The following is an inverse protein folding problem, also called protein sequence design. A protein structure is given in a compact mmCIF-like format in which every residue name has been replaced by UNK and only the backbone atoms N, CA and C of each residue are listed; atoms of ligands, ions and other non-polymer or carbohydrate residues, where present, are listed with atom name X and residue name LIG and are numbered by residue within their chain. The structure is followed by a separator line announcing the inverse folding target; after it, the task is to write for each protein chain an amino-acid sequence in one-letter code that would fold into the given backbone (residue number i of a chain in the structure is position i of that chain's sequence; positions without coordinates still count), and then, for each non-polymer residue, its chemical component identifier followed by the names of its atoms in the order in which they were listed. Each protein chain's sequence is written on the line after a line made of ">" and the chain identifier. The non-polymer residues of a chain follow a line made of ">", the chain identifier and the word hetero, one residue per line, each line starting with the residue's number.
data_IF_690767361879
#
_entry.id   IF_690767361879
#
_cell.length_a   1.000
_cell.length_b   1.000
_cell.length_c   1.000
_cell.angle_alpha   90.00
_cell.angle_beta   90.00
_cell.angle_gamma   90.00
#
_symmetry.space_group_name_H-M   'P 1'
#
loop_
_entity.id
_entity.type
_entity.pdbx_description
1 polymer ?
#
# COMPACT_ATOMS: atom_id res chain seq x y z
N UNK A 1 -5.03 13.40 -10.92
CA UNK A 1 -5.48 14.56 -11.04
C UNK A 1 -5.65 15.18 -12.00
N UNK A 2 -7.06 16.00 -12.00
CA UNK A 2 -6.74 16.66 -13.38
C UNK A 2 -6.49 18.20 -13.39
N UNK A 3 -5.84 18.89 -14.28
CA UNK A 3 -5.29 20.57 -14.47
C UNK A 3 -6.57 20.93 -14.66
N UNK A 4 -7.99 20.51 -15.62
CA UNK A 4 -9.03 21.00 -16.33
C UNK A 4 -10.23 21.19 -15.08
N UNK A 5 -10.21 21.04 -14.39
CA UNK A 5 -10.83 20.34 -12.92
C UNK A 5 -10.32 21.58 -11.77
N UNK A 6 -9.04 21.33 -11.59
CA UNK A 6 -8.21 21.80 -10.49
C UNK A 6 -8.35 21.31 -9.43
N UNK A 7 -7.81 21.98 -8.20
CA UNK A 7 -7.48 21.14 -6.89
C UNK A 7 -9.02 21.18 -6.32
N UNK A 8 -9.97 20.62 -6.67
CA UNK A 8 -11.01 20.22 -5.79
C UNK A 8 -11.30 18.97 -4.93
N UNK A 9 -12.18 18.81 -3.98
CA UNK A 9 -12.10 17.72 -3.98
C UNK A 9 -13.85 17.69 -3.69
N UNK A 10 -14.54 16.86 -3.85
CA UNK A 10 -15.83 16.59 -4.03
C UNK A 10 -16.46 15.05 -3.05
N UNK A 11 -17.16 15.60 -2.36
CA UNK A 11 -17.77 14.43 -1.30
C UNK A 11 -17.91 13.60 -1.96
N UNK A 12 -17.60 11.93 -1.86
CA UNK A 12 -17.98 10.86 -2.84
C UNK A 12 -18.99 9.92 -1.31
N UNK A 13 -20.15 9.83 -1.97
CA UNK A 13 -20.93 8.70 -0.60
C UNK A 13 -20.26 7.44 -0.46
N UNK A 14 -20.28 7.05 0.84
CA UNK A 14 -19.37 5.85 1.05
C UNK A 14 -20.34 4.55 0.21
N UNK A 15 -19.56 3.32 0.37
CA UNK A 15 -20.48 2.52 -0.27
C UNK A 15 -21.27 2.27 0.62
N UNK A 16 -22.59 2.33 -0.32
CA UNK A 16 -24.09 1.41 0.21
C UNK A 16 -24.86 2.82 0.80
N UNK A 17 -24.50 4.11 0.81
CA UNK A 17 -25.24 5.17 1.06
C UNK A 17 -25.84 6.30 -0.48
N UNK A 18 -27.04 5.99 0.07
CA UNK A 18 -28.06 6.71 -1.49
C UNK A 18 -27.13 8.18 -1.79
N UNK A 19 -26.26 8.33 -3.01
CA UNK A 19 -25.84 10.17 -3.25
C UNK A 19 -27.23 10.79 -3.84
N UNK A 20 -27.63 11.62 -3.11
CA UNK A 20 -28.95 12.07 -3.50
C UNK A 20 -29.05 13.26 -4.43
N UNK A 21 -27.49 14.05 -4.40
CA UNK A 21 -27.70 15.01 -5.32
C UNK A 21 -25.64 14.98 -5.51
N UNK A 22 -25.15 16.20 -6.86
CA UNK A 22 -23.99 15.75 -7.17
C UNK A 22 -23.40 17.51 -6.62
N UNK A 23 -22.62 17.65 -5.47
CA UNK A 23 -22.25 18.83 -5.47
C UNK A 23 -21.90 19.93 -6.28
N UNK A 24 -21.84 19.99 -7.76
CA UNK A 24 -21.85 20.18 -8.82
C UNK A 24 -22.61 20.39 -9.94
N UNK A 25 -22.10 21.22 -10.98
CA UNK A 25 -23.44 21.80 -12.16
C UNK A 25 -23.19 20.45 -13.78
N UNK A 26 -23.90 20.39 -13.86
CA UNK A 26 -23.91 20.17 -15.22
C UNK A 26 -22.79 19.86 -16.35
N UNK A 27 -22.68 20.91 -16.65
CA UNK A 27 -20.89 21.58 -17.45
C UNK A 27 -20.09 20.94 -16.42
N UNK A 28 -19.74 21.17 -15.45
CA UNK A 28 -18.62 20.41 -14.37
C UNK A 28 -18.65 18.53 -14.52
N UNK A 29 -19.68 18.34 -14.04
CA UNK A 29 -20.23 16.78 -14.51
C UNK A 29 -19.36 16.36 -15.74
N UNK A 30 -19.99 16.98 -17.52
CA UNK A 30 -19.68 16.20 -18.24
C UNK A 30 -17.90 16.44 -18.56
N UNK A 31 -17.44 17.65 -17.89
CA UNK A 31 -15.89 17.98 -17.90
C UNK A 31 -15.15 16.87 -16.78
N UNK A 32 -15.66 16.38 -15.78
CA UNK A 32 -15.07 14.88 -14.65
C UNK A 32 -15.56 14.08 -15.67
N UNK A 33 -16.35 13.56 -16.74
CA UNK A 33 -16.42 12.52 -17.17
C UNK A 33 -15.50 12.47 -18.55
N UNK A 34 -15.36 13.63 -19.28
CA UNK A 34 -14.00 13.56 -19.97
C UNK A 34 -12.59 13.00 -19.69
N UNK A 35 -12.71 14.22 -18.39
CA UNK A 35 -11.12 13.59 -18.09
C UNK A 35 -11.39 12.59 -17.36
N UNK A 36 -11.96 11.59 -16.47
CA UNK A 36 -12.06 10.37 -16.50
C UNK A 36 -11.83 9.61 -17.59
N UNK A 37 -12.92 9.56 -18.99
CA UNK A 37 -12.59 9.14 -20.13
C UNK A 37 -10.93 9.29 -20.86
N UNK A 38 -10.31 10.52 -20.50
CA UNK A 38 -8.81 10.52 -21.42
C UNK A 38 -8.03 9.62 -20.07
N UNK A 39 -8.30 10.31 -19.07
CA UNK A 39 -7.00 9.48 -17.90
C UNK A 39 -7.10 7.61 -18.29
N UNK A 40 -8.69 7.22 -18.23
CA UNK A 40 -8.68 5.52 -18.49
C UNK A 40 -7.99 5.34 -19.93
N UNK A 41 -8.46 5.90 -20.77
CA UNK A 41 -7.64 5.74 -21.94
C UNK A 41 -6.05 6.08 -22.35
N UNK A 42 -5.18 6.67 -22.09
CA UNK A 42 -4.34 7.03 -21.47
C UNK A 42 -3.73 5.93 -20.89
N UNK A 43 -4.32 5.34 -19.65
CA UNK A 43 -3.87 3.89 -18.63
C UNK A 43 -3.46 3.23 -19.62
N UNK A 44 -5.02 2.55 -20.27
CA UNK A 44 -4.96 1.85 -21.49
C UNK A 44 -3.90 1.78 -22.58
N UNK A 45 -3.78 2.76 -22.98
CA UNK A 45 -2.49 2.75 -24.32
C UNK A 45 -0.95 2.62 -23.28
N UNK A 46 -1.15 3.15 -22.59
CA UNK A 46 -0.13 2.83 -21.79
C UNK A 46 0.55 1.55 -21.99
N UNK A 47 -0.37 0.80 -21.03
CA UNK A 47 -0.25 -0.83 -20.76
C UNK A 47 -0.25 -1.15 -22.09
N UNK A 48 -0.91 -1.12 -22.85
CA UNK A 48 -1.00 -2.06 -23.92
C UNK A 48 0.38 -1.92 -25.20
N UNK A 49 0.63 -0.75 -24.91
CA UNK A 49 2.37 -0.49 -25.47
C UNK A 49 3.44 -0.82 -24.86
N UNK A 50 3.55 -0.80 -23.30
CA UNK A 50 4.25 -1.63 -22.76
C UNK A 50 4.05 -3.20 -22.68
N UNK A 51 2.59 -3.76 -22.66
CA UNK A 51 2.91 -5.07 -23.04
C UNK A 51 3.19 -5.53 -24.14
N UNK A 52 3.40 -4.77 -25.30
CA UNK A 52 3.34 -5.39 -27.10
C UNK A 52 5.18 -4.92 -26.61
N UNK A 53 5.83 -3.95 -26.19
CA UNK A 53 7.30 -3.60 -26.12
C UNK A 53 7.80 -5.23 -25.14
N UNK A 54 7.50 -5.41 -24.24
CA UNK A 54 7.63 -6.73 -23.53
C UNK A 54 6.74 -7.79 -24.26
N UNK A 55 6.72 -8.11 -25.49
CA UNK A 55 5.54 -9.18 -25.82
C UNK A 55 6.60 -10.75 -25.59
N UNK A 56 7.77 -10.48 -25.82
CA UNK A 56 8.43 -12.00 -25.90
C UNK A 56 8.65 -12.46 -24.62
N UNK A 57 8.77 -11.35 -23.36
CA UNK A 57 8.99 -11.72 -22.49
C UNK A 57 7.60 -12.31 -21.40
N UNK A 58 6.91 -11.90 -21.68
CA UNK A 58 5.06 -12.36 -21.58
C UNK A 58 5.32 -13.47 -22.27
N UNK A 59 5.41 -14.04 -23.55
CA UNK A 59 5.24 -15.45 -24.22
C UNK A 59 6.53 -16.27 -23.22
N UNK A 60 7.33 -16.14 -22.83
CA UNK A 60 8.04 -16.84 -21.61
C UNK A 60 7.61 -17.25 -20.44
N UNK A 61 6.77 -16.49 -19.77
CA UNK A 61 5.96 -16.25 -18.56
C UNK A 61 4.53 -17.27 -18.84
N UNK A 62 4.02 -17.16 -19.86
CA UNK A 62 3.07 -17.80 -20.19
C UNK A 62 3.18 -18.75 -20.73
N UNK A 63 4.32 -19.76 -21.61
CA UNK A 63 4.50 -20.72 -21.76
C UNK A 63 5.27 -21.56 -20.01
N UNK A 64 5.70 -21.05 -19.17
CA UNK A 64 6.17 -21.80 -18.40
C UNK A 64 4.82 -21.57 -17.75
N UNK A 65 4.34 -21.23 -17.41
CA UNK A 65 3.10 -21.13 -16.91
C UNK A 65 1.90 -22.32 -16.78
N UNK A 66 1.85 -22.56 -18.02
CA UNK A 66 1.32 -23.89 -19.24
C UNK A 66 2.24 -25.29 -18.46
N UNK A 67 3.52 -25.03 -18.17
CA UNK A 67 4.52 -26.01 -17.65
C UNK A 67 4.12 -26.15 -15.93
N UNK A 68 4.37 -24.99 -15.69
CA UNK A 68 3.94 -24.55 -13.60
C UNK A 68 2.84 -23.70 -13.62
N UNK A 69 2.04 -24.24 -13.11
CA UNK A 69 0.35 -23.58 -12.97
C UNK A 69 0.96 -22.15 -11.55
N UNK A 70 2.22 -22.61 -11.26
CA UNK A 70 2.21 -21.31 -10.00
C UNK A 70 3.57 -20.85 -10.27
N UNK A 71 4.33 -19.88 -10.77
CA UNK A 71 5.74 -19.35 -10.50
C UNK A 71 5.73 -18.41 -8.86
N UNK A 72 7.13 -18.73 -8.73
CA UNK A 72 7.63 -18.02 -7.56
C UNK A 72 8.67 -16.83 -8.41
N UNK A 73 8.80 -15.98 -7.28
CA UNK A 73 9.45 -14.67 -7.92
C UNK A 73 10.65 -14.91 -8.21
N UNK A 74 11.75 -16.64 -7.61
CA UNK A 74 12.76 -16.55 -8.56
C UNK A 74 12.72 -17.02 -9.88
N UNK A 75 11.13 -17.43 -10.45
CA UNK A 75 10.91 -18.09 -11.88
C UNK A 75 11.29 -16.89 -12.68
N UNK A 76 10.62 -15.64 -11.86
CA UNK A 76 10.35 -14.84 -13.12
C UNK A 76 11.76 -14.05 -12.88
N UNK A 77 12.65 -14.07 -11.92
CA UNK A 77 13.82 -13.55 -11.78
C UNK A 77 14.84 -14.67 -13.22
N UNK A 78 14.65 -15.60 -13.34
CA UNK A 78 15.33 -16.32 -14.18
C UNK A 78 14.66 -15.94 -15.58
N UNK A 79 13.52 -15.65 -15.80
CA UNK A 79 13.27 -15.99 -17.13
C UNK A 79 12.54 -14.45 -17.67
N UNK A 80 12.92 -12.92 -16.91
CA UNK A 80 12.81 -12.09 -17.17
C UNK A 80 13.91 -10.74 -16.83
N UNK A 81 15.01 -11.66 -15.99
CA UNK A 81 15.84 -10.99 -14.87
C UNK A 81 15.99 -10.23 -13.95
N UNK A 82 16.68 -9.42 -13.25
CA UNK A 82 16.40 -9.09 -12.37
C UNK A 82 15.38 -7.63 -12.10
N UNK A 83 14.65 -6.93 -11.60
CA UNK A 83 13.86 -5.71 -11.50
C UNK A 83 14.48 -4.84 -11.44
N UNK A 84 14.57 -3.36 -12.69
CA UNK A 84 15.23 -2.44 -12.36
C UNK A 84 14.87 -1.36 -11.71
N UNK A 85 13.90 -1.63 -10.38
CA UNK A 85 13.91 -0.77 -9.72
C UNK A 85 14.21 -1.36 -8.38
N UNK A 86 15.01 -0.49 -7.12
CA UNK A 86 14.89 -0.95 -5.97
C UNK A 86 13.68 -1.50 -5.11
N UNK A 87 13.35 -2.86 -4.69
CA UNK A 87 12.40 -3.07 -3.35
C UNK A 87 12.86 -2.96 -2.33
N UNK A 88 12.16 -2.95 -1.50
CA UNK A 88 12.37 -2.77 -0.09
C UNK A 88 11.38 -3.86 0.60
N UNK A 89 12.25 -5.58 0.57
CA UNK A 89 11.51 -6.72 0.73
C UNK A 89 11.70 -7.24 2.11
N UNK A 90 12.28 -6.44 3.08
CA UNK A 90 12.81 -6.92 4.29
C UNK A 90 12.08 -6.35 5.41
N UNK A 91 11.85 -6.05 6.54
CA UNK A 91 11.34 -5.28 7.36
C UNK A 91 12.68 -4.21 7.92
N UNK A 92 13.56 -4.77 8.21
CA UNK A 92 14.81 -4.09 8.10
C UNK A 92 14.95 -2.83 7.11
N UNK A 93 14.83 -2.85 5.80
CA UNK A 93 14.57 -1.87 4.36
C UNK A 93 13.66 -1.32 4.93
N UNK A 94 12.60 -1.87 5.29
CA UNK A 94 11.00 -0.79 5.34
C UNK A 94 11.69 0.01 6.52
N UNK A 95 11.84 -0.36 8.08
CA UNK A 95 12.14 0.71 9.27
C UNK A 95 13.44 1.68 8.87
N UNK A 96 14.56 0.78 7.99
CA UNK A 96 15.88 2.12 7.48
C UNK A 96 15.00 3.43 7.42
N UNK A 97 15.18 4.52 8.71
CA UNK A 97 15.31 5.56 8.35
C UNK A 97 13.86 6.30 9.46
N UNK A 98 13.96 5.84 10.13
CA UNK A 98 12.38 6.14 10.84
C UNK A 98 13.19 5.85 12.63
N UNK A 99 14.39 5.80 12.47
CA UNK A 99 15.15 5.80 13.89
C UNK A 99 15.31 4.74 15.11
N UNK A 100 14.65 3.57 14.39
CA UNK A 100 14.86 2.49 15.50
C UNK A 100 14.37 1.50 14.40
N UNK A 101 14.70 -0.11 14.96
CA UNK A 101 14.83 -1.51 14.38
C UNK A 101 13.36 -2.03 15.15
N UNK A 102 13.11 -1.80 16.43
CA UNK A 102 12.43 -1.62 17.79
C UNK A 102 11.32 -1.22 17.88
N UNK A 103 9.64 -1.48 18.00
CA UNK A 103 9.02 -0.04 18.57
C UNK A 103 9.42 0.10 20.08
N UNK A 104 10.06 1.26 20.22
CA UNK A 104 9.63 1.79 21.41
C UNK A 104 8.26 1.60 22.74
N UNK A 105 8.49 0.63 23.21
CA UNK A 105 8.00 -0.13 24.27
C UNK A 105 8.18 0.82 25.73
N UNK A 106 9.11 1.63 25.91
CA UNK A 106 8.85 2.35 27.30
C UNK A 106 7.62 3.50 27.68
N UNK A 107 6.96 2.77 29.19
CA UNK A 107 6.28 3.21 29.20
C UNK A 107 6.54 4.78 29.42
N UNK A 108 5.81 5.74 29.46
CA UNK A 108 6.17 7.51 29.81
C UNK A 108 6.16 7.23 31.48
N UNK A 109 6.81 8.16 32.38
CA UNK A 109 7.05 8.54 33.76
C UNK A 109 6.15 8.47 34.97
N UNK A 110 5.17 8.61 34.47
CA UNK A 110 3.47 8.12 35.45
C UNK A 110 3.15 7.04 35.11
N UNK A 111 3.75 5.62 34.50
CA UNK A 111 3.15 4.69 34.22
C UNK A 111 4.53 3.48 34.25
N UNK A 112 5.58 4.02 34.77
CA UNK A 112 6.50 2.78 34.89
C UNK A 112 6.52 1.76 36.18
N UNK A 113 5.28 2.05 37.21
CA UNK A 113 5.25 0.97 38.22
C UNK A 113 3.71 -0.12 37.86
N UNK A 114 2.67 0.60 36.45
CA UNK A 114 1.91 -0.54 36.30
C UNK A 114 2.47 -1.46 35.41
N UNK A 115 3.12 -1.91 34.79
CA UNK A 115 4.40 -3.08 34.30
C UNK A 115 4.97 -4.18 35.78
N UNK A 116 4.86 -3.77 37.11
CA UNK A 116 6.09 -4.04 37.74
C UNK A 116 4.76 -4.44 39.26
N UNK A 117 4.91 -5.56 39.92
CA UNK A 117 4.75 -6.63 40.39
C UNK A 117 4.59 -5.22 42.12
N UNK A 118 3.02 -5.52 42.77
CA UNK A 118 3.53 -4.57 44.14
C UNK A 118 4.14 -5.59 44.56
N UNK A 119 5.93 -5.12 44.77
CA UNK A 119 5.86 -6.13 46.27
C UNK A 119 5.46 -6.17 47.70
N UNK A 120 4.48 -6.69 48.07
CA UNK A 120 3.78 -6.14 49.49
C UNK A 120 5.09 -6.14 50.46
N UNK A 121 4.82 -5.30 51.16
CA UNK A 121 6.48 -4.79 52.25
C UNK A 121 6.26 -5.82 53.11
N UNK A 122 7.25 -6.63 53.91
CA UNK A 122 7.50 -7.55 54.95
C UNK A 122 6.91 -8.01 56.48
N UNK A 123 6.76 -9.42 55.54
CA UNK A 123 6.44 -10.22 57.39
C UNK A 123 7.64 -9.13 58.35
N UNK A 124 6.90 -9.23 59.59
CA UNK A 124 7.08 -8.99 60.79
C UNK A 124 7.63 -9.94 61.18
N UNK A 125 9.30 -10.42 61.34
CA UNK A 125 10.17 -11.06 61.96
C UNK A 125 9.70 -11.14 63.75
N UNK A 126 8.85 -12.34 63.72
CA UNK A 126 8.27 -12.74 65.45
C UNK A 126 9.57 -13.92 65.59
N UNK A 127 10.68 -13.08 66.40
CA UNK A 127 11.82 -14.09 67.36
C UNK A 127 11.14 -14.52 68.28
N UNK A 128 10.66 -15.56 68.67
CA UNK A 128 10.97 -16.54 69.79
C UNK A 128 12.43 -16.89 70.42
#
# INVERSE_FOLDING_TARGET
>A
MSEKVGPLSFDTPAPGEMSFDKPYSEATAQLIDQEVRDMVQNALKRTRELLLEKRSDIEKVALRLLEKEVLSREDLVELVGKRPFVEKNTYEEMVTGTGGLDEDTQLPKGLESWNKEKSTPGKIDEKN
#
